data_IF_697521782221
#
_entry.id   IF_697521782221
#
_cell.length_a   1.000
_cell.length_b   1.000
_cell.length_c   1.000
_cell.angle_alpha   90.00
_cell.angle_beta   90.00
_cell.angle_gamma   90.00
#
_symmetry.space_group_name_H-M   'P 1'
#
loop_
_entity.id
_entity.type
_entity.pdbx_description
1 polymer ?
#
# COMPACT_ATOMS: atom_id res chain seq x y z
N UNK A 1 13.28 -15.59 4.62
CA UNK A 1 11.78 -14.86 4.05
C UNK A 1 11.66 -13.97 4.50
N UNK A 2 11.06 -13.56 2.92
CA UNK A 2 10.66 -12.18 2.73
C UNK A 2 9.65 -11.80 3.40
N UNK A 3 9.28 -10.49 4.53
CA UNK A 3 8.06 -10.29 5.41
C UNK A 3 7.76 -9.37 4.37
N UNK A 4 6.50 -8.73 3.81
CA UNK A 4 5.84 -7.63 3.05
C UNK A 4 4.76 -7.09 4.73
N UNK A 5 4.95 -5.81 4.48
CA UNK A 5 3.95 -5.14 5.11
C UNK A 5 2.88 -4.14 4.66
N UNK A 6 1.32 -4.30 4.74
CA UNK A 6 0.85 -3.41 3.51
C UNK A 6 -0.22 -2.72 4.62
N UNK A 7 -0.59 -1.34 4.78
CA UNK A 7 -0.95 -0.46 5.72
C UNK A 7 -1.45 0.68 4.95
N UNK A 8 -1.62 0.49 3.53
CA UNK A 8 -1.82 2.18 3.13
C UNK A 8 -3.61 2.23 2.86
N UNK A 9 -4.15 1.33 3.02
CA UNK A 9 -5.78 1.76 3.27
C UNK A 9 -5.95 1.12 4.87
N UNK A 10 -7.18 0.89 4.89
CA UNK A 10 -8.10 0.20 6.05
C UNK A 10 -8.00 -1.08 6.73
N UNK A 11 -8.08 -1.79 5.51
CA UNK A 11 -7.57 -3.25 5.12
C UNK A 11 -5.95 -3.18 5.15
N UNK A 12 -5.68 -3.62 6.01
CA UNK A 12 -3.99 -3.88 6.32
C UNK A 12 -3.46 -5.37 6.21
N UNK A 13 -2.38 -5.66 5.97
CA UNK A 13 -1.86 -7.07 6.07
C UNK A 13 -0.68 -7.35 6.55
N UNK A 14 -0.20 -8.48 6.57
CA UNK A 14 1.33 -9.17 6.73
C UNK A 14 1.03 -10.50 5.91
N UNK A 15 2.60 -10.44 5.18
CA UNK A 15 2.62 -11.87 4.74
C UNK A 15 3.87 -12.20 4.68
N UNK A 16 4.36 -13.99 4.98
CA UNK A 16 5.83 -13.82 4.89
C UNK A 16 5.81 -14.31 3.58
N UNK A 17 6.93 -14.62 2.93
CA UNK A 17 6.94 -15.61 1.71
C UNK A 17 8.29 -16.21 1.61
N UNK A 18 8.37 -18.02 1.26
CA UNK A 18 10.00 -18.81 1.51
C UNK A 18 10.35 -18.63 0.06
N UNK A 19 11.26 -18.28 -0.32
CA UNK A 19 11.89 -17.75 -1.54
C UNK A 19 11.74 -19.68 -1.94
N UNK A 20 12.36 -20.84 -0.78
CA UNK A 20 12.85 -21.87 -1.24
C UNK A 20 11.53 -22.72 -1.48
N UNK A 21 10.26 -22.62 -1.32
CA UNK A 21 9.30 -22.78 -1.84
C UNK A 21 8.31 -21.93 -3.05
N UNK A 22 8.82 -21.16 -3.12
CA UNK A 22 8.21 -20.36 -4.02
C UNK A 22 6.88 -19.68 -3.63
N UNK A 23 6.42 -19.37 -2.25
CA UNK A 23 5.13 -19.23 -1.79
C UNK A 23 5.06 -18.77 -1.08
N UNK A 24 3.81 -17.79 -0.28
CA UNK A 24 3.25 -17.53 0.71
C UNK A 24 3.19 -18.61 2.06
N UNK A 25 3.96 -18.78 3.15
CA UNK A 25 3.69 -19.68 3.99
C UNK A 25 3.12 -19.08 5.14
N UNK A 26 2.75 -17.97 5.49
CA UNK A 26 1.97 -17.12 6.53
C UNK A 26 1.81 -15.82 6.37
N UNK A 27 0.20 -15.55 6.49
CA UNK A 27 -0.52 -14.18 6.35
C UNK A 27 -1.66 -13.88 7.28
N UNK A 28 -1.77 -12.53 7.79
CA UNK A 28 -2.88 -12.30 8.44
C UNK A 28 -3.31 -10.79 8.22
N UNK A 29 -4.66 -10.68 7.71
CA UNK A 29 -5.42 -9.90 7.26
C UNK A 29 -5.69 -8.62 8.78
N UNK A 30 -5.90 -7.60 8.57
CA UNK A 30 -6.76 -6.81 9.89
C UNK A 30 -7.27 -5.72 8.99
N UNK A 31 -8.40 -4.92 9.65
CA UNK A 31 -9.33 -4.10 9.32
C UNK A 31 -9.14 -2.71 10.04
N UNK A 32 -8.84 -1.62 10.19
CA UNK A 32 -9.13 -0.91 11.09
C UNK A 32 -8.91 0.94 10.60
N UNK A 33 -9.49 2.07 10.70
CA UNK A 33 -10.15 2.52 10.17
C UNK A 33 -8.91 3.81 10.98
N UNK A 34 -8.62 3.63 12.18
CA UNK A 34 -7.76 4.54 12.87
C UNK A 34 -7.17 4.00 13.88
N UNK A 35 -6.87 2.76 14.51
CA UNK A 35 -5.93 2.14 15.03
C UNK A 35 -4.88 1.47 14.56
N UNK A 36 -4.39 1.83 13.13
CA UNK A 36 -3.10 0.89 12.92
C UNK A 36 -2.26 0.57 13.76
N UNK A 37 -1.53 1.89 14.45
CA UNK A 37 -0.63 1.83 15.10
C UNK A 37 -1.10 0.37 16.36
N UNK A 38 -2.25 0.39 16.60
CA UNK A 38 -2.21 -0.48 18.01
C UNK A 38 -2.61 -1.94 17.53
N UNK A 39 -2.97 -2.07 16.46
CA UNK A 39 -3.72 -3.68 15.91
C UNK A 39 -2.14 -4.35 14.68
N UNK A 40 -1.64 -3.33 14.54
CA UNK A 40 -0.53 -4.26 13.32
C UNK A 40 0.27 -4.49 14.71
N UNK A 41 0.69 -4.80 15.88
CA UNK A 41 1.84 -5.20 16.77
C UNK A 41 1.65 -6.63 17.00
N UNK A 42 0.20 -7.00 17.55
CA UNK A 42 -0.75 -8.58 17.17
C UNK A 42 -0.10 -9.73 16.89
N UNK A 43 -0.12 -9.27 15.19
CA UNK A 43 0.02 -10.30 13.77
C UNK A 43 1.80 -10.37 13.90
N UNK A 44 2.57 -8.58 14.09
CA UNK A 44 3.90 -8.83 14.16
C UNK A 44 4.37 -9.78 15.24
N UNK A 45 3.95 -9.67 16.05
CA UNK A 45 4.57 -10.41 17.51
C UNK A 45 4.06 -11.72 17.45
N UNK A 46 3.19 -12.37 17.05
CA UNK A 46 2.77 -13.77 16.20
C UNK A 46 3.82 -14.19 15.55
N UNK A 47 3.83 -13.70 14.08
CA UNK A 47 5.19 -13.89 13.30
C UNK A 47 6.71 -14.42 13.73
N UNK A 48 6.73 -13.13 14.64
CA UNK A 48 7.59 -12.99 14.84
C UNK A 48 8.51 -14.17 16.19
N UNK A 49 7.10 -14.62 17.21
CA UNK A 49 7.55 -15.81 17.92
C UNK A 49 7.98 -17.20 17.05
N UNK A 50 7.25 -17.08 15.83
CA UNK A 50 7.48 -18.40 14.94
C UNK A 50 8.41 -18.19 13.73
N UNK A 51 8.76 -17.50 13.14
CA UNK A 51 9.86 -17.12 11.93
C UNK A 51 10.94 -16.16 12.24
N UNK A 52 11.07 -15.72 13.41
CA UNK A 52 11.92 -14.18 13.65
C UNK A 52 13.58 -14.79 13.19
N UNK A 53 14.13 -16.13 13.23
CA UNK A 53 15.65 -16.55 12.39
C UNK A 53 15.24 -16.70 11.21
N UNK A 54 14.44 -16.83 10.80
CA UNK A 54 14.12 -17.47 9.35
C UNK A 54 13.61 -16.23 8.33
N UNK A 55 13.90 -14.73 9.26
CA UNK A 55 13.71 -13.37 8.19
C UNK A 55 14.42 -13.24 7.34
N UNK A 56 14.96 -12.25 6.27
CA UNK A 56 15.77 -12.04 5.21
C UNK A 56 15.83 -10.87 4.84
N UNK A 57 14.40 -10.40 4.80
CA UNK A 57 14.49 -9.17 4.07
C UNK A 57 13.30 -8.67 4.57
N UNK A 58 13.06 -7.08 4.80
CA UNK A 58 11.37 -6.76 4.69
C UNK A 58 10.82 -5.64 3.12
N UNK A 59 9.68 -5.75 2.54
CA UNK A 59 9.10 -5.53 2.01
C UNK A 59 8.20 -4.67 2.43
N UNK A 60 7.55 -2.91 2.13
CA UNK A 60 6.75 -2.30 2.55
C UNK A 60 5.99 -1.21 1.56
N UNK A 61 4.80 -1.31 1.51
CA UNK A 61 4.11 -0.33 0.78
C UNK A 61 4.07 0.97 1.45
N UNK A 62 5.25 2.26 0.61
CA UNK A 62 5.04 3.14 1.22
C UNK A 62 4.13 4.18 0.71
N UNK A 63 2.70 3.45 -0.18
CA UNK A 63 1.48 4.28 -0.49
C UNK A 63 1.67 4.58 -1.76
N UNK A 64 1.21 5.58 -2.53
CA UNK A 64 0.01 6.41 -1.59
C UNK A 64 -1.32 5.85 -1.00
N UNK A 65 -1.79 6.54 -0.48
CA UNK A 65 -2.85 5.80 0.91
C UNK A 65 -2.95 6.78 2.11
N UNK A 66 -3.26 5.96 2.77
CA UNK A 66 -4.00 6.82 4.42
C UNK A 66 -2.60 7.33 5.03
N UNK A 67 -2.57 8.40 5.45
CA UNK A 67 -1.50 8.96 6.25
C UNK A 67 -0.89 8.70 6.99
N UNK A 68 -1.90 8.22 8.15
CA UNK A 68 -1.33 7.20 9.23
C UNK A 68 -1.15 5.86 9.46
N UNK A 69 -1.63 5.28 8.24
CA UNK A 69 -1.42 3.77 7.72
C UNK A 69 -0.23 3.51 6.97
N UNK A 70 0.26 4.31 5.99
CA UNK A 70 1.43 4.09 5.27
C UNK A 70 2.68 4.42 6.53
N UNK A 71 2.79 5.33 7.33
CA UNK A 71 3.83 5.92 8.31
C UNK A 71 3.94 4.68 9.61
N UNK A 72 2.59 4.34 10.00
CA UNK A 72 2.34 2.82 10.66
C UNK A 72 3.07 1.51 10.09
N UNK A 73 3.18 1.70 8.90
CA UNK A 73 3.83 0.25 8.48
C UNK A 73 4.93 0.46 8.31
N UNK A 74 5.60 1.88 7.31
CA UNK A 74 7.07 2.08 7.38
C UNK A 74 8.08 2.08 8.76
N UNK A 75 7.51 2.69 9.98
CA UNK A 75 7.81 2.60 11.02
C UNK A 75 7.92 1.33 11.52
N UNK A 76 7.04 0.42 11.21
CA UNK A 76 7.33 -1.25 12.18
C UNK A 76 8.37 -1.71 11.14
N UNK A 77 8.65 -1.52 9.69
CA UNK A 77 9.39 -2.15 8.62
C UNK A 77 10.74 -2.05 9.25
N UNK A 78 10.84 0.05 9.63
CA UNK A 78 12.46 0.21 9.87
C UNK A 78 12.48 -0.07 10.97
N UNK A 79 11.69 0.18 11.91
CA UNK A 79 11.99 -0.85 13.69
C UNK A 79 12.75 -2.23 13.71
N UNK A 80 11.92 -3.14 13.09
CA UNK A 80 12.75 -4.06 12.54
C UNK A 80 14.16 -4.68 12.31
N UNK A 81 14.21 -3.70 10.52
CA UNK A 81 15.14 -3.32 10.16
C UNK A 81 16.31 -2.83 11.25
N UNK A 82 15.91 -2.36 12.06
CA UNK A 82 17.16 -1.74 12.79
C UNK A 82 17.79 -2.91 14.05
N UNK A 83 16.79 -3.38 14.48
CA UNK A 83 16.65 -4.57 15.49
C UNK A 83 17.51 -5.78 15.12
N UNK A 84 16.72 -6.49 13.85
CA UNK A 84 17.18 -7.40 13.29
C UNK A 84 18.71 -7.52 12.21
N UNK A 85 18.92 -6.48 12.24
CA UNK A 85 19.80 -6.02 10.98
C UNK A 85 19.39 -6.78 9.48
N UNK A 86 17.74 -6.30 9.37
CA UNK A 86 17.62 -6.52 7.92
C UNK A 86 17.53 -5.38 6.79
N UNK A 87 17.70 -5.97 5.80
CA UNK A 87 17.35 -4.75 4.49
C UNK A 87 15.83 -4.80 3.96
N UNK A 88 15.97 -3.87 3.50
CA UNK A 88 14.46 -3.36 3.93
C UNK A 88 13.86 -2.50 2.06
N UNK A 89 13.03 -3.00 1.36
CA UNK A 89 12.32 -2.11 0.24
C UNK A 89 10.96 -1.76 0.11
N UNK A 90 11.13 -0.12 0.12
CA UNK A 90 9.63 0.42 -0.13
C UNK A 90 9.27 0.07 -1.70
N UNK A 91 8.00 -0.24 -1.73
CA UNK A 91 7.37 -0.26 -3.07
C UNK A 91 6.13 0.44 -3.02
N UNK A 92 5.62 1.08 -4.12
CA UNK A 92 4.12 1.60 -4.39
C UNK A 92 2.90 0.25 -3.78
N UNK A 93 2.06 0.70 -2.84
CA UNK A 93 0.91 0.33 -2.42
C UNK A 93 0.38 -0.19 -3.79
N UNK A 94 -0.26 0.73 -5.05
CA UNK A 94 -0.61 0.49 -5.84
C UNK A 94 -0.13 -0.52 -6.85
N UNK A 95 0.93 -1.01 -6.63
CA UNK A 95 1.51 -2.17 -7.28
C UNK A 95 1.23 -3.49 -6.62
N UNK A 96 0.56 -3.17 -5.45
CA UNK A 96 0.17 -4.96 -4.87
C UNK A 96 -1.33 -4.64 -4.55
N UNK A 97 -2.20 -4.75 -5.43
CA UNK A 97 -3.69 -4.67 -5.61
C UNK A 97 -4.21 -6.07 -5.62
N UNK A 98 -5.02 -6.89 -4.67
CA UNK A 98 -5.35 -8.19 -4.67
C UNK A 98 -6.93 -8.20 -5.72
N UNK A 99 -5.90 -8.04 -7.01
CA UNK A 99 -7.11 -7.99 -8.38
C UNK A 99 -6.53 -9.23 -8.96
N UNK A 100 -7.23 -9.79 -10.33
CA UNK A 100 -6.17 -11.18 -10.69
C UNK A 100 -5.61 -10.31 -12.15
N UNK A 101 -6.01 -9.05 -12.77
CA UNK A 101 -5.53 -8.30 -13.87
C UNK A 101 -3.64 -7.98 -13.51
N UNK A 102 -2.78 -8.40 -14.20
CA UNK A 102 -1.52 -7.38 -14.32
C UNK A 102 -1.54 -5.97 -14.84
N UNK A 103 -2.51 -5.35 -15.32
CA UNK A 103 -2.74 -4.16 -15.88
C UNK A 103 -4.23 -3.26 -15.28
N UNK A 104 -4.37 -2.48 -14.41
CA UNK A 104 -5.32 -1.92 -13.70
C UNK A 104 -5.26 -0.33 -13.69
N UNK A 105 -6.42 0.50 -13.68
CA UNK A 105 -6.17 1.72 -12.71
C UNK A 105 -6.79 1.59 -11.50
N UNK A 106 -6.48 2.77 -10.55
CA UNK A 106 -6.30 3.11 -9.07
C UNK A 106 -7.03 4.59 -9.28
N UNK A 107 -8.61 4.29 -8.75
CA UNK A 107 -8.63 6.10 -8.02
C UNK A 107 -9.17 6.35 -6.23
N UNK A 108 -9.08 7.43 -5.84
CA UNK A 108 -8.66 7.62 -5.02
C UNK A 108 -9.28 9.02 -4.67
N UNK A 109 -10.26 8.97 -3.46
CA UNK A 109 -10.31 10.64 -3.00
C UNK A 109 -9.23 11.52 -2.15
N UNK A 110 -8.62 12.03 -3.39
CA UNK A 110 -7.38 12.78 -2.74
C UNK A 110 -7.79 14.35 -2.28
N UNK A 111 -8.89 14.24 -1.62
CA UNK A 111 -9.57 15.34 -0.56
C UNK A 111 -9.88 16.21 -1.71
N UNK A 112 -10.68 17.53 -1.29
CA UNK A 112 -10.59 18.78 -1.73
C UNK A 112 -10.94 18.71 -3.62
N UNK A 113 -12.24 18.36 -3.37
CA UNK A 113 -12.80 17.98 -4.72
C UNK A 113 -11.89 17.35 -5.78
N UNK A 114 -10.82 16.87 -5.66
CA UNK A 114 -10.13 16.08 -6.40
C UNK A 114 -9.56 14.49 -5.83
N UNK A 115 -9.15 13.92 -7.49
CA UNK A 115 -8.69 12.94 -7.01
C UNK A 115 -8.06 12.28 -7.65
N UNK A 116 -7.27 10.94 -7.27
CA UNK A 116 -5.68 10.68 -7.61
C UNK A 116 -6.30 9.56 -9.05
N UNK A 117 -5.75 9.65 -9.77
CA UNK A 117 -5.83 8.38 -10.70
C UNK A 117 -4.48 7.75 -11.35
N UNK A 118 -4.34 6.29 -11.19
CA UNK A 118 -3.10 5.99 -11.49
C UNK A 118 -3.90 4.67 -12.36
N UNK A 119 -2.85 4.23 -13.34
CA UNK A 119 -2.44 3.52 -14.23
C UNK A 119 -1.24 2.39 -13.59
N UNK A 120 -1.61 1.40 -13.69
CA UNK A 120 -1.00 0.12 -13.52
C UNK A 120 -0.26 -1.16 -14.57
N UNK A 121 0.90 -1.36 -15.10
CA UNK A 121 0.70 -2.11 -15.96
C UNK A 121 2.21 -2.99 -15.77
N UNK A 122 1.73 -4.08 -15.89
CA UNK A 122 2.07 -5.70 -15.48
C UNK A 122 2.83 -5.43 -13.93
N UNK A 123 2.04 -5.01 -13.28
CA UNK A 123 2.05 -4.97 -11.69
C UNK A 123 3.19 -3.90 -11.58
N UNK A 124 3.22 -2.62 -12.58
CA UNK A 124 4.65 -1.25 -12.33
C UNK A 124 3.25 -0.28 -12.24
N UNK A 125 3.51 0.80 -11.29
CA UNK A 125 3.57 2.10 -11.32
C UNK A 125 3.75 2.40 -12.71
N UNK A 126 2.56 3.15 -13.19
CA UNK A 126 2.89 4.40 -14.70
C UNK A 126 3.07 5.92 -14.46
N UNK A 127 4.31 6.01 -14.30
CA UNK A 127 4.28 7.36 -13.94
C UNK A 127 3.92 8.13 -12.67
N UNK A 128 3.29 9.27 -12.73
CA UNK A 128 3.02 10.08 -11.35
C UNK A 128 1.44 9.77 -11.26
N UNK A 129 0.73 9.78 -9.76
CA UNK A 129 -0.63 9.51 -10.14
C UNK A 129 -0.88 11.21 -10.55
N UNK A 130 -2.32 10.94 -11.41
CA UNK A 130 -3.43 11.84 -11.97
C UNK A 130 -4.13 12.82 -11.10
N UNK A 131 -3.89 14.01 -10.70
CA UNK A 131 -4.80 14.95 -9.92
C UNK A 131 -5.84 15.20 -10.56
N UNK A 132 -7.27 14.77 -10.48
CA UNK A 132 -8.09 15.70 -11.34
C UNK A 132 -9.29 16.12 -10.77
N UNK A 133 -9.97 17.04 -10.73
CA UNK A 133 -11.48 17.59 -10.33
C UNK A 133 -12.43 16.97 -10.70
N UNK A 134 -13.35 16.77 -9.48
CA UNK A 134 -14.66 16.22 -9.67
C UNK A 134 -15.53 16.10 -10.97
N UNK A 135 -15.07 17.14 -11.80
CA UNK A 135 -15.93 17.61 -13.24
C UNK A 135 -14.99 16.58 -14.04
N UNK A 136 -13.79 16.33 -13.57
CA UNK A 136 -13.25 15.34 -14.96
C UNK A 136 -13.19 14.03 -14.66
N UNK A 137 -13.82 13.76 -13.45
CA UNK A 137 -13.49 11.97 -13.05
C UNK A 137 -14.44 11.02 -14.13
N UNK A 138 -15.45 11.50 -14.67
CA UNK A 138 -16.67 10.89 -15.35
C UNK A 138 -15.63 10.65 -16.59
N UNK A 139 -15.14 11.73 -17.43
CA UNK A 139 -14.47 11.65 -18.34
C UNK A 139 -13.29 10.59 -18.52
N UNK A 140 -12.79 10.48 -17.14
CA UNK A 140 -11.33 10.22 -16.99
C UNK A 140 -12.04 8.63 -17.07
N UNK A 141 -13.02 8.05 -16.48
CA UNK A 141 -13.18 6.95 -16.09
C UNK A 141 -13.58 5.97 -17.26
N UNK A 142 -14.23 6.21 -18.67
CA UNK A 142 -14.83 6.61 -19.44
C UNK A 142 -13.73 6.12 -20.98
N UNK A 143 -12.62 6.82 -20.42
CA UNK A 143 -11.29 7.09 -21.39
C UNK A 143 -11.14 5.80 -20.94
N UNK A 144 -10.82 5.40 -19.29
CA UNK A 144 -9.84 4.42 -19.06
C UNK A 144 -10.73 2.66 -19.18
N UNK A 145 -12.01 2.68 -19.25
CA UNK A 145 -13.22 1.63 -19.27
C UNK A 145 -13.12 1.42 -21.07
N UNK A 146 -12.84 2.42 -21.86
CA UNK A 146 -13.07 2.46 -22.95
C UNK A 146 -11.85 1.68 -23.77
N UNK A 147 -10.64 1.75 -22.67
CA UNK A 147 -9.30 1.25 -22.98
C UNK A 147 -8.99 -0.10 -22.59
N UNK A 148 -10.45 -0.97 -21.97
CA UNK A 148 -10.38 -2.16 -21.74
C UNK A 148 -9.71 -2.02 -20.25
N UNK A 149 -9.20 -1.14 -19.50
CA UNK A 149 -8.51 -1.32 -18.37
C UNK A 149 -9.66 -1.49 -17.11
N UNK A 150 -9.73 -2.20 -16.41
CA UNK A 150 -10.42 -2.59 -15.24
C UNK A 150 -10.19 -1.54 -14.16
N UNK A 151 -11.31 -0.61 -13.44
CA UNK A 151 -10.89 0.42 -12.39
C UNK A 151 -11.23 -0.04 -11.24
N UNK A 152 -10.45 0.65 -9.99
CA UNK A 152 -10.60 -0.33 -8.62
C UNK A 152 -10.29 1.36 -7.71
N UNK A 153 -10.91 0.98 -6.57
CA UNK A 153 -11.09 1.65 -5.17
C UNK A 153 -10.64 0.82 -4.57
N UNK A 154 -10.12 2.02 -3.23
CA UNK A 154 -10.06 1.50 -1.95
C UNK A 154 -11.43 1.93 -0.82
N UNK A 155 -12.08 2.49 -1.67
CA UNK A 155 -13.08 3.29 -0.98
C UNK A 155 -14.41 3.29 -1.11
N UNK A 156 -15.27 2.22 -0.26
CA UNK A 156 -16.68 2.03 -0.57
C UNK A 156 -17.26 3.78 -1.13
N UNK A 157 -17.00 4.58 -0.75
CA UNK A 157 -17.72 5.99 -0.90
C UNK A 157 -17.48 6.42 -2.36
N UNK A 158 -16.23 6.06 -2.83
CA UNK A 158 -16.00 5.87 -4.57
C UNK A 158 -16.74 4.84 -5.44
N UNK A 159 -16.67 3.49 -4.50
CA UNK A 159 -17.72 2.58 -5.64
C UNK A 159 -18.37 2.92 -5.68
N UNK A 160 -19.34 3.76 -4.43
CA UNK A 160 -21.19 3.87 -4.76
C UNK A 160 -20.89 4.97 -5.66
N UNK A 161 -20.60 5.95 -5.80
CA UNK A 161 -20.17 6.88 -6.50
C UNK A 161 -20.15 6.54 -8.52
N UNK A 162 -19.34 5.11 -8.59
CA UNK A 162 -19.14 5.31 -9.67
C UNK A 162 -19.33 3.83 -10.89
N UNK A 163 -20.54 3.60 -10.76
CA UNK A 163 -20.51 2.16 -11.18
C UNK A 163 -19.69 1.02 -11.85
N UNK A 164 -18.67 2.01 -12.72
CA UNK A 164 -17.58 1.23 -13.62
C UNK A 164 -16.32 0.82 -12.39
N UNK A 165 -16.38 1.29 -11.55
CA UNK A 165 -15.44 0.75 -10.60
C UNK A 165 -15.30 0.09 -9.48
N UNK A 166 -14.46 -1.22 -9.27
CA UNK A 166 -14.80 -1.94 -8.43
C UNK A 166 -14.28 -1.89 -6.75
N UNK A 167 -14.17 -2.32 -5.61
CA UNK A 167 -13.52 -2.56 -4.97
C UNK A 167 -12.71 -3.26 -4.67
N UNK A 168 -11.88 -2.82 -4.09
CA UNK A 168 -10.36 -3.69 -4.00
C UNK A 168 -9.04 -2.54 -3.28
N UNK A 169 -8.51 -3.88 -2.39
CA UNK A 169 -7.05 -3.00 -1.43
C UNK A 169 -5.88 -4.00 -2.08
N UNK A 170 -4.79 -3.11 -1.89
CA UNK A 170 -3.13 -3.48 -1.65
C UNK A 170 -3.48 -4.49 -0.66
N UNK A 171 -2.61 -5.56 -0.92
CA UNK A 171 -1.90 -6.73 0.11
C UNK A 171 -0.92 -7.00 -0.37
N UNK A 172 -0.21 -7.75 1.56
CA UNK A 172 0.96 -7.53 1.89
C UNK A 172 1.23 -9.44 1.17
N UNK A 173 0.65 -9.98 0.40
CA UNK A 173 0.91 -11.06 -0.12
C UNK A 173 1.06 -10.56 -1.92
N UNK A 174 0.81 -9.97 -2.89
CA UNK A 174 1.30 -9.99 -3.72
C UNK A 174 2.34 -8.94 -3.59
N UNK A 175 2.42 -7.78 -2.72
CA UNK A 175 3.90 -6.31 -2.35
C UNK A 175 5.49 -7.69 -1.81
N UNK A 176 5.15 -9.09 -1.29
CA UNK A 176 6.36 -9.81 -0.82
C UNK A 176 6.03 -10.75 -2.64
N UNK A 177 5.24 -11.25 -3.46
CA UNK A 177 5.36 -11.78 -4.69
C UNK A 177 5.91 -10.95 -5.95
N UNK A 178 5.81 -9.78 -6.06
CA UNK A 178 6.50 -8.96 -6.43
C UNK A 178 7.89 -9.33 -6.48
N UNK A 179 8.47 -9.15 -5.09
CA UNK A 179 9.83 -9.19 -4.99
C UNK A 179 11.06 -10.59 -4.42
N UNK A 180 9.55 -11.50 -4.01
CA UNK A 180 10.12 -12.97 -3.69
C UNK A 180 11.36 -13.12 -4.50
N UNK A 181 11.33 -13.08 -5.69
CA UNK A 181 12.38 -13.66 -6.54
C UNK A 181 13.77 -12.83 -6.88
N UNK A 182 13.99 -11.49 -5.78
CA UNK A 182 14.49 -10.91 -5.54
C UNK A 182 15.26 -11.30 -4.46
N UNK A 183 17.19 -10.83 -4.37
CA UNK A 183 18.26 -11.31 -3.38
C UNK A 183 18.10 -9.84 -2.33
N UNK A 184 17.34 -10.06 -1.24
CA UNK A 184 16.97 -9.04 -0.40
C UNK A 184 18.46 -8.36 0.10
N UNK A 185 19.83 -9.11 0.03
CA UNK A 185 20.95 -8.18 0.04
C UNK A 185 21.39 -7.47 -0.58
N UNK A 186 20.65 -7.20 -1.85
CA UNK A 186 20.80 -5.70 -3.28
C UNK A 186 20.09 -5.05 -2.03
N UNK A 187 19.03 -5.27 -1.86
CA UNK A 187 17.88 -3.99 -1.04
C UNK A 187 19.10 -2.71 -0.25
N UNK A 188 18.57 -1.51 -0.58
CA UNK A 188 19.44 -0.79 -0.04
C UNK A 188 19.19 -0.56 1.34
N UNK A 189 20.11 -0.41 2.44
CA UNK A 189 19.45 0.26 3.99
C UNK A 189 19.13 2.15 3.57
N UNK A 190 18.38 2.14 3.46
CA UNK A 190 17.52 3.94 2.66
C UNK A 190 16.34 3.66 3.78
N UNK A 191 16.45 4.69 4.66
CA UNK A 191 15.52 5.18 5.23
C UNK A 191 14.32 5.46 4.63
N UNK A 192 13.16 4.64 4.67
CA UNK A 192 12.03 4.71 4.00
C UNK A 192 11.50 5.17 4.04
N UNK A 193 10.69 6.63 2.65
CA UNK A 193 10.15 7.67 2.95
C UNK A 193 8.94 7.18 2.31
N UNK A 194 7.71 8.11 2.90
CA UNK A 194 6.41 7.70 2.31
C UNK A 194 6.15 8.52 1.04
N UNK A 195 5.37 7.53 -0.24
CA UNK A 195 5.23 8.46 -1.51
C UNK A 195 4.18 9.20 -0.87
N UNK A 196 4.17 10.51 -1.28
CA UNK A 196 3.08 11.39 -1.00
C UNK A 196 2.10 12.42 -2.56
N UNK A 197 1.24 12.19 -2.29
CA UNK A 197 0.25 12.30 -3.73
C UNK A 197 0.38 14.06 -3.52
N UNK A 198 0.68 14.67 -2.72
CA UNK A 198 0.22 16.12 -2.33
C UNK A 198 1.30 16.33 -0.91
N UNK A 199 2.17 17.64 -0.69
CA UNK A 199 2.73 18.26 0.01
C UNK A 199 1.77 18.05 1.61
N UNK A 200 2.12 17.75 2.89
CA UNK A 200 1.37 17.81 4.24
C UNK A 200 0.66 19.41 3.81
N UNK A 201 -0.66 19.31 4.01
CA UNK A 201 -1.37 20.54 4.43
C UNK A 201 -0.98 21.42 6.36
N UNK A 202 -0.52 22.24 6.20
CA UNK A 202 -0.10 23.13 6.93
C UNK A 202 -1.16 23.75 7.24
N UNK A 203 -2.15 23.26 8.63
CA UNK A 203 -3.68 24.54 8.92
C UNK A 203 -2.42 25.44 9.96
N UNK A 204 -3.37 26.30 10.07
CA UNK A 204 -3.15 27.26 10.92
C UNK A 204 -3.69 27.13 12.14
N UNK A 205 -3.05 26.78 13.38
CA UNK A 205 -3.88 26.55 14.73
C UNK A 205 -5.08 27.38 14.31
N UNK A 206 -6.39 26.99 15.47
CA UNK A 206 -7.60 27.60 15.32
C UNK A 206 -7.00 28.99 16.66
N UNK A 207 -7.31 29.84 16.58
CA UNK A 207 -7.63 31.11 17.75
C UNK A 207 -8.21 30.33 19.10
N UNK A 208 -7.61 30.73 19.47
CA UNK A 208 -8.05 29.89 21.12
C UNK A 208 -9.49 30.84 21.05
N UNK A 209 -10.40 30.87 21.30
CA UNK A 209 -11.26 31.01 21.95
C UNK A 209 -10.80 31.63 23.14
N UNK A 210 -11.02 32.94 23.70
CA UNK A 210 -11.11 33.80 24.47
C UNK A 210 -11.71 33.86 25.76
#
# INVERSE_FOLDING_TARGET
MILGIETATPRASLALYDPRVDNVVWKRGFTTERAHNAVIFEPVLEMMETYRDQLTGIVVGVGPGSYSGVRVGIAVANGLSLSMKLPTLGRSSLEAWEVSEDCYAVISDARRQSFAVSEVFNRKLRGEPDLIGTDAVEAKLEELSGRGLPIYSAESVVVESYEVVALAFPDAEQLVREVGKEDPTGWRETLLEPAYLRAPYITTPKKKSK
#
